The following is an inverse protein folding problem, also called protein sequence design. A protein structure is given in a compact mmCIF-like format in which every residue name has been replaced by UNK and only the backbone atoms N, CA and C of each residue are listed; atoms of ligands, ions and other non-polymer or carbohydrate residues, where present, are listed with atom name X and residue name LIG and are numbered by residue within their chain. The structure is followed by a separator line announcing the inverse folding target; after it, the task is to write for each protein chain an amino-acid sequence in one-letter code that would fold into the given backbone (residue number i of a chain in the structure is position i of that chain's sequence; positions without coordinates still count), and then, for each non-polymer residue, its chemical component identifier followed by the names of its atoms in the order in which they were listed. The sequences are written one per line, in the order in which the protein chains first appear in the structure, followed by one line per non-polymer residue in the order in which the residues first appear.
data_IF_026448555693
#
_entry.id   IF_026448555693
#
_cell.length_a   1.000
_cell.length_b   1.000
_cell.length_c   1.000
_cell.angle_alpha   90.00
_cell.angle_beta   90.00
_cell.angle_gamma   90.00
#
_symmetry.space_group_name_H-M   'P 1'
#
loop_
_entity.id
_entity.type
_entity.pdbx_description
1 polymer ?
#
# COMPACT_ATOMS: atom_id res chain seq x y z
N UNK A 1 5.03 -30.54 -30.37
CA UNK A 1 3.30 -29.72 -30.42
C UNK A 1 3.25 -29.42 -28.78
N UNK A 2 3.09 -28.45 -28.91
CA UNK A 2 2.55 -27.93 -27.86
C UNK A 2 1.01 -27.91 -27.93
N UNK A 3 0.65 -28.52 -26.40
CA UNK A 3 -0.63 -28.00 -26.24
C UNK A 3 -1.26 -26.96 -25.24
N UNK A 4 -2.03 -26.08 -25.78
CA UNK A 4 -2.44 -25.09 -24.95
C UNK A 4 -3.53 -25.38 -23.91
N UNK A 5 -3.24 -25.25 -23.08
CA UNK A 5 -3.88 -25.59 -21.79
C UNK A 5 -4.71 -24.18 -21.98
N UNK A 6 -6.14 -24.69 -22.49
CA UNK A 6 -7.01 -23.46 -21.98
C UNK A 6 -7.55 -23.97 -20.84
N UNK A 7 -7.57 -23.72 -19.97
CA UNK A 7 -8.41 -23.95 -18.51
C UNK A 7 -9.68 -24.05 -19.15
N UNK A 8 -11.04 -24.58 -19.14
CA UNK A 8 -12.29 -24.67 -18.77
C UNK A 8 -12.53 -24.28 -17.99
N UNK A 9 -13.79 -22.31 -17.98
CA UNK A 9 -14.60 -21.86 -17.12
C UNK A 9 -15.15 -23.17 -16.46
N UNK A 10 -15.18 -24.07 -17.04
CA UNK A 10 -16.43 -25.39 -17.02
C UNK A 10 -16.67 -25.94 -15.64
N UNK A 11 -15.23 -26.10 -14.91
CA UNK A 11 -15.66 -27.47 -13.99
C UNK A 11 -14.92 -26.87 -12.67
N UNK A 12 -15.37 -25.46 -12.02
CA UNK A 12 -15.64 -24.98 -10.75
C UNK A 12 -16.56 -25.45 -9.61
N UNK A 13 -16.69 -26.56 -9.12
CA UNK A 13 -16.98 -27.20 -8.22
C UNK A 13 -18.66 -25.95 -7.63
N UNK A 14 -20.01 -26.23 -7.97
CA UNK A 14 -20.92 -25.43 -7.48
C UNK A 14 -21.19 -24.67 -6.01
N UNK A 15 -20.28 -25.36 -5.48
CA UNK A 15 -19.76 -24.85 -4.14
C UNK A 15 -18.65 -23.75 -4.12
N UNK A 16 -17.74 -24.02 -4.73
CA UNK A 16 -16.49 -23.04 -4.74
C UNK A 16 -17.07 -22.16 -5.63
N UNK A 17 -18.15 -21.58 -6.16
CA UNK A 17 -18.63 -20.95 -7.29
C UNK A 17 -19.50 -20.27 -6.63
N UNK A 18 -20.51 -20.25 -5.63
CA UNK A 18 -21.24 -19.66 -4.91
C UNK A 18 -20.13 -18.97 -3.57
N UNK A 19 -19.19 -19.87 -3.19
CA UNK A 19 -18.51 -19.18 -2.33
C UNK A 19 -17.62 -17.68 -2.75
N UNK A 20 -17.44 -17.61 -4.18
CA UNK A 20 -16.69 -16.79 -4.57
C UNK A 20 -17.87 -15.83 -5.69
N UNK A 21 -19.42 -15.88 -5.26
CA UNK A 21 -20.41 -15.06 -5.79
C UNK A 21 -20.27 -13.76 -5.43
N UNK A 22 -19.97 -13.28 -4.23
CA UNK A 22 -19.92 -11.50 -4.15
C UNK A 22 -18.96 -11.19 -3.96
N UNK A 23 -18.38 -10.52 -4.85
CA UNK A 23 -16.88 -9.51 -5.42
C UNK A 23 -16.72 -8.39 -3.72
N UNK A 24 -15.82 -8.11 -3.34
CA UNK A 24 -15.92 -6.97 -2.49
C UNK A 24 -15.65 -6.03 -3.64
N UNK A 25 -16.42 -4.80 -3.31
CA UNK A 25 -16.62 -3.24 -3.89
C UNK A 25 -15.48 -2.71 -3.27
N UNK A 26 -14.80 -1.80 -3.69
CA UNK A 26 -13.98 -0.30 -3.51
C UNK A 26 -15.12 0.84 -3.09
N UNK A 27 -14.55 1.40 -2.15
CA UNK A 27 -15.64 2.59 -1.90
C UNK A 27 -15.03 3.91 -3.03
N UNK A 28 -15.87 4.55 -3.51
CA UNK A 28 -15.96 5.71 -4.11
C UNK A 28 -15.45 6.46 -3.03
N UNK A 29 -14.34 7.36 -2.94
CA UNK A 29 -14.47 8.75 -2.26
C UNK A 29 -15.05 10.13 -3.16
N UNK A 30 -15.22 9.57 -4.40
CA UNK A 30 -15.68 11.13 -4.75
C UNK A 30 -17.54 11.18 -5.05
N UNK A 31 -17.88 10.02 -4.58
CA UNK A 31 -19.04 9.66 -4.31
C UNK A 31 -20.12 10.20 -3.26
N UNK A 32 -19.79 11.00 -2.42
CA UNK A 32 -19.93 11.76 -1.12
C UNK A 32 -19.51 12.55 -0.98
N UNK A 33 -19.85 13.61 -0.32
CA UNK A 33 -19.06 14.43 0.53
C UNK A 33 -18.97 14.63 1.92
N UNK A 34 -18.06 14.08 2.87
CA UNK A 34 -17.63 13.74 4.34
C UNK A 34 -17.11 14.72 4.95
N UNK A 35 -16.99 15.90 4.31
CA UNK A 35 -16.89 17.43 5.22
C UNK A 35 -17.91 17.73 6.11
N UNK A 36 -19.30 17.79 6.13
CA UNK A 36 -20.12 18.21 6.87
C UNK A 36 -20.32 17.12 8.09
N UNK A 37 -19.59 15.80 7.79
CA UNK A 37 -19.69 14.79 8.95
C UNK A 37 -18.24 15.04 9.85
N UNK A 38 -17.25 15.28 9.04
CA UNK A 38 -16.09 15.50 9.70
C UNK A 38 -16.04 16.67 10.43
N UNK A 39 -16.53 17.72 10.06
CA UNK A 39 -16.51 19.64 10.68
C UNK A 39 -17.65 19.28 11.93
N UNK A 40 -18.89 18.50 11.58
CA UNK A 40 -19.22 18.37 13.18
C UNK A 40 -18.67 16.72 14.46
N UNK A 41 -17.88 15.98 13.86
CA UNK A 41 -16.80 15.24 14.96
C UNK A 41 -15.42 16.25 15.47
N UNK A 42 -15.25 17.39 14.54
CA UNK A 42 -14.50 18.25 15.23
C UNK A 42 -15.17 18.66 16.85
N UNK A 43 -16.38 19.28 16.96
CA UNK A 43 -17.01 19.31 18.19
C UNK A 43 -17.28 17.84 19.27
N UNK A 44 -16.91 16.76 18.70
CA UNK A 44 -17.45 15.65 19.30
C UNK A 44 -16.17 15.74 20.24
N UNK A 45 -16.13 14.06 20.99
CA UNK A 45 -15.46 13.12 21.68
C UNK A 45 -14.50 12.17 21.31
N UNK A 46 -13.45 11.68 21.63
CA UNK A 46 -12.66 10.18 21.52
C UNK A 46 -12.85 11.15 19.97
N UNK A 47 -12.62 9.11 19.45
CA UNK A 47 -11.82 8.98 17.73
C UNK A 47 -12.50 9.77 17.02
N UNK A 48 -13.97 10.14 17.14
CA UNK A 48 -13.98 11.56 16.43
C UNK A 48 -13.44 12.65 15.84
N UNK A 49 -12.97 13.07 17.26
CA UNK A 49 -12.31 14.15 17.20
C UNK A 49 -10.79 14.28 16.88
N UNK A 50 -10.02 12.67 17.61
CA UNK A 50 -8.93 12.23 16.46
C UNK A 50 -9.12 12.26 15.27
N UNK A 51 -10.19 11.81 14.21
CA UNK A 51 -10.19 11.65 13.20
C UNK A 51 -10.30 13.09 12.13
N UNK A 52 -11.09 14.05 13.21
CA UNK A 52 -11.93 15.38 12.31
C UNK A 52 -10.01 16.12 12.62
N UNK A 53 -9.48 16.30 13.36
CA UNK A 53 -8.03 16.72 13.96
C UNK A 53 -6.63 15.97 12.52
N UNK A 54 -7.21 14.39 12.66
CA UNK A 54 -6.38 14.01 11.72
C UNK A 54 -6.53 14.36 9.88
N UNK A 55 -7.66 14.60 9.48
CA UNK A 55 -8.22 15.44 8.59
C UNK A 55 -7.42 16.99 8.40
N UNK A 56 -7.30 17.50 9.42
CA UNK A 56 -6.70 18.82 9.38
C UNK A 56 -5.43 18.92 8.79
N UNK A 57 -4.82 17.66 9.61
CA UNK A 57 -3.22 17.67 9.45
C UNK A 57 -2.86 17.32 7.96
N UNK A 58 -3.58 16.22 7.42
CA UNK A 58 -3.55 15.81 6.25
C UNK A 58 -3.92 17.34 4.84
N UNK A 59 -4.90 17.87 4.99
CA UNK A 59 -5.26 18.49 4.33
C UNK A 59 -3.77 20.22 4.78
N UNK A 60 -3.53 20.16 5.81
CA UNK A 60 -2.50 21.25 6.26
C UNK A 60 -1.13 20.41 5.30
N UNK A 61 -0.78 18.73 5.42
CA UNK A 61 0.48 18.31 4.52
C UNK A 61 0.02 18.52 3.12
N UNK A 62 -1.53 18.23 2.72
CA UNK A 62 -2.02 18.56 1.16
C UNK A 62 -1.83 20.10 0.15
N UNK A 63 -1.57 21.18 1.66
CA UNK A 63 -1.93 22.49 1.04
C UNK A 63 -0.14 22.49 1.22
N UNK A 64 0.72 22.29 1.83
CA UNK A 64 2.02 22.92 1.97
C UNK A 64 2.83 21.95 0.86
N UNK A 65 3.51 23.38 -0.21
CA UNK A 65 3.62 22.83 -1.53
C UNK A 65 5.28 22.17 -1.16
N UNK A 66 5.41 22.41 -0.08
CA UNK A 66 6.95 22.03 0.08
C UNK A 66 7.17 20.42 0.55
N UNK A 67 5.80 20.05 1.08
CA UNK A 67 5.64 18.61 2.14
C UNK A 67 5.57 17.39 0.97
N UNK A 68 6.51 16.56 0.76
CA UNK A 68 6.14 15.51 0.58
C UNK A 68 5.62 14.46 1.22
N UNK A 69 4.25 13.69 0.88
CA UNK A 69 3.34 12.59 1.42
C UNK A 69 3.92 11.34 1.24
N UNK A 70 4.63 10.94 2.15
CA UNK A 70 4.69 9.51 2.10
C UNK A 70 3.10 8.56 2.60
N UNK A 71 2.42 8.01 2.38
CA UNK A 71 1.80 6.63 2.26
C UNK A 71 2.53 5.52 3.58
N UNK A 72 1.71 5.53 4.25
CA UNK A 72 2.47 3.67 4.55
C UNK A 72 0.90 2.86 4.64
N UNK A 73 1.30 1.73 4.03
CA UNK A 73 0.47 0.73 3.80
C UNK A 73 0.24 -0.81 4.25
N UNK A 74 -0.46 -1.22 5.67
CA UNK A 74 -0.60 -2.05 6.30
C UNK A 74 -1.77 -3.15 6.85
N UNK A 75 -1.97 -3.86 6.91
CA UNK A 75 -2.95 -4.53 6.95
C UNK A 75 -3.85 -5.01 5.55
N UNK A 76 -4.93 -5.28 5.71
CA UNK A 76 -5.92 -5.81 4.89
C UNK A 76 -7.02 -4.77 4.10
N UNK A 77 -6.89 -3.85 4.66
CA UNK A 77 -8.35 -2.70 4.23
C UNK A 77 -7.68 -2.62 2.81
N UNK A 78 -6.74 -3.00 1.88
CA UNK A 78 -6.97 -3.12 0.64
C UNK A 78 -8.22 -3.93 -0.02
N UNK A 79 -7.97 -5.12 0.34
CA UNK A 79 -9.23 -6.43 0.21
C UNK A 79 -9.99 -5.83 0.70
N UNK A 80 -9.93 -5.27 1.86
CA UNK A 80 -11.86 -5.38 2.44
C UNK A 80 -12.22 -3.96 1.57
N UNK A 81 -12.33 -3.50 0.49
CA UNK A 81 -12.74 -2.20 -0.40
C UNK A 81 -11.53 -1.14 -0.28
N UNK A 82 -10.92 -0.50 0.42
CA UNK A 82 -10.02 0.56 0.36
C UNK A 82 -8.76 0.64 -0.90
N UNK A 83 -8.88 0.15 -1.33
CA UNK A 83 -7.75 0.15 -2.97
C UNK A 83 -7.82 1.06 -3.90
N UNK A 84 -9.32 1.44 -4.62
CA UNK A 84 -9.53 2.23 -5.25
C UNK A 84 -9.41 3.51 -4.31
N UNK A 85 -9.39 3.54 -3.19
CA UNK A 85 -9.16 4.89 -2.62
C UNK A 85 -7.83 5.46 -2.61
N UNK A 86 -6.49 4.24 -2.12
CA UNK A 86 -5.35 4.83 -2.22
C UNK A 86 -5.02 4.58 -3.78
N UNK A 87 -5.30 4.54 -5.08
CA UNK A 87 -5.30 4.38 -6.04
C UNK A 87 -5.91 5.99 -6.47
N UNK A 88 -7.06 6.53 -5.99
CA UNK A 88 -7.64 7.97 -5.95
C UNK A 88 -6.33 8.81 -5.40
N UNK A 89 -6.07 8.80 -3.99
CA UNK A 89 -5.11 9.35 -3.55
C UNK A 89 -3.69 9.75 -4.73
N UNK A 90 -3.15 8.84 -5.24
CA UNK A 90 -2.34 8.53 -6.12
C UNK A 90 -2.74 9.36 -7.25
N UNK A 91 -3.78 9.29 -7.93
CA UNK A 91 -4.77 9.80 -8.90
C UNK A 91 -4.40 11.16 -9.16
N UNK A 92 -4.88 11.55 -7.90
CA UNK A 92 -4.81 12.84 -7.52
C UNK A 92 -3.82 13.77 -6.81
N UNK A 93 -2.54 12.96 -7.02
CA UNK A 93 -1.27 14.09 -6.40
C UNK A 93 -1.75 14.18 -5.05
N UNK A 94 -1.64 13.07 -4.22
CA UNK A 94 -2.49 13.32 -3.02
C UNK A 94 -1.36 12.55 -2.38
N UNK A 95 -0.53 11.31 -2.65
CA UNK A 95 0.26 10.76 -2.12
C UNK A 95 1.60 10.69 -3.45
N UNK A 96 3.36 11.28 -2.33
CA UNK A 96 3.98 11.31 -3.36
C UNK A 96 4.87 10.22 -3.30
N UNK A 97 5.42 9.03 -2.36
CA UNK A 97 5.69 8.09 -2.20
C UNK A 97 4.48 6.85 -1.62
N UNK A 98 5.03 5.48 -1.36
CA UNK A 98 4.32 4.83 -0.57
C UNK A 98 5.30 3.97 -0.07
N UNK A 99 5.07 3.31 0.70
CA UNK A 99 6.30 2.14 1.63
C UNK A 99 5.03 1.14 2.34
N UNK A 100 4.79 0.03 1.30
CA UNK A 100 4.23 -0.72 1.66
C UNK A 100 4.16 -2.05 2.26
N UNK A 101 3.42 -3.43 2.92
CA UNK A 101 3.78 -4.78 2.76
C UNK A 101 3.47 -5.51 1.35
N UNK A 102 4.14 -6.33 1.20
CA UNK A 102 3.78 -7.05 -0.12
C UNK A 102 2.42 -7.16 -0.19
N UNK A 103 1.79 -7.95 0.79
CA UNK A 103 0.52 -8.56 1.04
C UNK A 103 -0.50 -7.28 -0.04
N UNK A 104 -0.11 -5.86 0.66
CA UNK A 104 -1.11 -5.35 -0.18
C UNK A 104 -0.96 -4.46 -1.71
N UNK A 105 0.52 -4.61 -2.13
CA UNK A 105 0.74 -4.64 -3.06
C UNK A 105 0.48 -5.68 -4.44
N UNK A 106 1.31 -6.38 -3.99
CA UNK A 106 1.26 -7.93 -4.81
C UNK A 106 -0.47 -8.65 -4.66
N UNK A 107 -0.57 -9.17 -3.65
CA UNK A 107 -2.12 -9.88 -3.28
C UNK A 107 -3.26 -9.59 -3.47
N UNK A 108 -3.17 -8.04 -3.22
CA UNK A 108 -4.46 -6.97 -3.04
C UNK A 108 -4.44 -6.41 -4.27
N UNK A 109 -3.58 -5.79 -4.76
CA UNK A 109 -3.59 -4.52 -5.76
C UNK A 109 -3.20 -4.90 -7.27
N UNK A 110 -2.27 -5.96 -7.04
CA UNK A 110 -1.48 -5.80 -8.80
C UNK A 110 -2.29 -7.64 -8.63
N UNK A 111 -2.66 -8.23 -7.99
CA UNK A 111 -3.97 -9.47 -8.48
C UNK A 111 -5.27 -8.63 -9.17
N UNK A 112 -6.19 -7.28 -8.16
CA UNK A 112 -6.67 -7.37 -8.95
C UNK A 112 -6.56 -6.26 -10.23
N UNK A 113 -5.38 -5.80 -10.67
CA UNK A 113 -4.88 -5.20 -11.30
C UNK A 113 -4.74 -5.80 -13.14
N UNK A 114 -4.41 -7.63 -12.63
CA UNK A 114 -4.55 -8.90 -13.72
C UNK A 114 -6.09 -8.97 -13.99
N UNK A 115 -7.00 -8.30 -13.26
CA UNK A 115 -8.20 -8.84 -13.36
C UNK A 115 -8.74 -9.80 -12.57
N UNK A 116 -8.58 -10.15 -11.25
CA UNK A 116 -8.86 -11.14 -10.32
C UNK A 116 -9.59 -10.51 -9.51
N UNK A 117 -9.94 -11.25 -8.26
CA UNK A 117 -11.10 -10.46 -7.76
C UNK A 117 -11.37 -10.82 -6.25
N UNK A 118 -11.38 -10.36 -5.15
CA UNK A 118 -11.74 -10.51 -3.86
C UNK A 118 -13.46 -11.23 -3.31
N UNK A 119 -13.58 -11.41 -2.86
CA UNK A 119 -14.94 -12.32 -2.17
C UNK A 119 -15.16 -11.69 -1.21
N UNK A 120 -16.51 -11.47 -0.52
CA UNK A 120 -16.95 -11.56 0.51
C UNK A 120 -16.99 -12.72 1.32
N UNK A 121 -16.66 -12.75 2.62
CA UNK A 121 -16.74 -14.33 3.38
C UNK A 121 -17.97 -14.20 4.10
N UNK A 122 -18.27 -15.22 4.72
CA UNK A 122 -19.25 -15.42 5.71
C UNK A 122 -18.67 -16.76 6.75
N UNK A 123 -18.36 -15.80 8.36
CA UNK A 123 -17.46 -16.55 9.25
C UNK A 123 -17.98 -17.90 9.53
N UNK A 124 -18.95 -18.16 8.94
CA UNK A 124 -19.44 -19.86 9.26
C UNK A 124 -18.96 -20.86 8.30
N UNK A 125 -18.23 -20.39 7.50
CA UNK A 125 -17.97 -21.78 6.71
C UNK A 125 -15.74 -22.38 7.51
N UNK A 126 -15.99 -23.53 7.31
CA UNK A 126 -14.75 -24.32 8.32
C UNK A 126 -13.51 -24.18 6.93
N UNK A 127 -12.65 -23.56 7.41
CA UNK A 127 -11.27 -23.46 7.07
C UNK A 127 -10.36 -24.62 6.16
N UNK A 128 -10.68 -25.63 6.70
CA UNK A 128 -10.49 -26.94 5.94
C UNK A 128 -11.60 -27.27 4.50
N UNK A 129 -12.68 -26.98 4.49
CA UNK A 129 -13.69 -27.31 3.45
C UNK A 129 -13.18 -25.92 2.69
N UNK A 130 -12.57 -25.00 2.96
CA UNK A 130 -12.03 -24.25 1.83
C UNK A 130 -10.72 -24.06 1.82
N UNK A 131 -9.73 -24.88 2.50
CA UNK A 131 -8.34 -25.15 1.94
C UNK A 131 -8.69 -26.64 0.72
N UNK A 132 -9.47 -27.00 0.73
CA UNK A 132 -10.05 -28.27 0.06
C UNK A 132 -10.50 -27.73 -1.58
N UNK A 133 -11.18 -27.16 -1.01
CA UNK A 133 -11.71 -26.37 -2.21
C UNK A 133 -10.40 -25.24 -2.92
N UNK A 134 -9.27 -24.75 -2.64
CA UNK A 134 -8.40 -23.91 -3.41
C UNK A 134 -9.03 -22.32 -2.67
N UNK A 135 -10.03 -22.28 -1.79
CA UNK A 135 -10.25 -20.86 -1.46
C UNK A 135 -9.19 -20.29 0.15
N UNK A 136 -8.46 -19.27 -0.02
CA UNK A 136 -7.84 -18.78 1.31
C UNK A 136 -8.98 -17.39 1.42
N UNK A 137 -8.56 -17.50 2.70
CA UNK A 137 -9.52 -16.47 3.53
C UNK A 137 -8.49 -15.30 4.48
N UNK A 138 -8.94 -14.58 4.01
CA UNK A 138 -8.38 -12.99 5.02
C UNK A 138 -9.46 -12.50 5.51
N UNK A 139 -9.76 -13.02 6.78
CA UNK A 139 -10.15 -12.51 7.63
C UNK A 139 -12.10 -12.84 7.29
N UNK A 140 -12.59 -11.44 7.36
CA UNK A 140 -14.45 -11.78 6.55
C UNK A 140 -14.69 -11.74 4.38
N UNK A 141 -13.33 -11.88 4.20
CA UNK A 141 -12.86 -12.01 2.62
C UNK A 141 -12.05 -12.85 2.64
N UNK A 142 -12.36 -13.68 0.84
CA UNK A 142 -12.28 -14.65 0.30
C UNK A 142 -11.47 -14.13 -0.71
N UNK A 143 -10.51 -15.09 -1.08
CA UNK A 143 -9.48 -15.46 -2.60
C UNK A 143 -9.33 -16.29 -3.11
N UNK A 144 -9.43 -16.78 -4.26
CA UNK A 144 -9.07 -18.11 -5.33
C UNK A 144 -7.39 -17.96 -5.37
N UNK A 145 -6.97 -19.55 -5.37
CA UNK A 145 -6.07 -19.77 -4.51
C UNK A 145 -5.31 -19.64 -6.19
N UNK A 146 -6.30 -20.40 -7.15
CA UNK A 146 -5.66 -20.54 -8.23
C UNK A 146 -5.15 -19.09 -9.07
N UNK A 147 -6.07 -18.33 -8.48
CA UNK A 147 -5.74 -16.95 -8.94
C UNK A 147 -4.84 -16.34 -8.77
N UNK A 148 -4.34 -16.40 -7.50
CA UNK A 148 -3.57 -16.05 -6.64
C UNK A 148 -1.74 -17.16 -7.63
N UNK A 149 -1.94 -18.38 -7.85
CA UNK A 149 -0.91 -18.80 -8.28
C UNK A 149 -0.76 -18.19 -9.81
N UNK A 150 -1.67 -17.75 -10.34
CA UNK A 150 -1.42 -17.21 -11.74
C UNK A 150 -0.77 -15.79 -11.67
N UNK A 151 -1.32 -14.86 -10.27
CA UNK A 151 -0.07 -14.04 -10.18
C UNK A 151 1.40 -14.40 -9.87
N UNK A 152 1.52 -15.07 -9.13
CA UNK A 152 2.72 -16.04 -8.74
C UNK A 152 3.98 -16.00 -9.76
N UNK A 153 2.97 -16.96 -10.86
CA UNK A 153 3.70 -17.12 -12.28
C UNK A 153 4.11 -15.92 -13.03
N UNK A 154 3.03 -14.72 -12.80
CA UNK A 154 2.92 -13.71 -13.30
C UNK A 154 4.37 -12.76 -12.92
N UNK A 155 4.45 -12.75 -11.76
CA UNK A 155 5.62 -12.19 -10.74
C UNK A 155 6.99 -12.83 -11.43
N UNK A 156 6.77 -14.15 -11.71
CA UNK A 156 7.77 -15.41 -12.21
C UNK A 156 8.30 -14.87 -13.33
N UNK A 157 7.65 -14.76 -14.38
CA UNK A 157 7.41 -14.09 -15.72
C UNK A 157 8.26 -12.59 -16.24
N UNK A 158 7.43 -11.88 -15.18
CA UNK A 158 8.48 -10.48 -14.90
C UNK A 158 10.00 -10.57 -14.64
N UNK A 159 9.94 -11.43 -13.16
CA UNK A 159 11.49 -11.67 -13.03
C UNK A 159 12.85 -12.39 -13.99
N UNK A 160 12.39 -13.42 -14.56
CA UNK A 160 12.76 -14.09 -15.39
C UNK A 160 12.96 -12.98 -17.05
N UNK A 161 12.07 -11.75 -17.10
CA UNK A 161 12.66 -11.28 -17.53
C UNK A 161 13.40 -10.09 -17.91
N UNK A 162 14.23 -9.77 -16.50
CA UNK A 162 14.83 -8.72 -15.73
C UNK A 162 16.41 -9.76 -16.18
N UNK A 163 17.74 -8.69 -16.16
CA UNK A 163 18.72 -8.85 -16.09
C UNK A 163 19.20 -9.32 -15.00
N UNK A 164 19.83 -10.68 -14.43
CA UNK A 164 20.60 -11.22 -13.43
C UNK A 164 21.29 -9.99 -12.46
N UNK A 165 20.77 -8.93 -11.59
CA UNK A 165 21.11 -8.38 -10.44
C UNK A 165 20.72 -7.79 -9.56
N UNK A 166 21.25 -6.85 -8.63
CA UNK A 166 20.68 -6.49 -7.71
C UNK A 166 19.12 -5.34 -7.82
N UNK A 167 18.17 -5.66 -7.51
CA UNK A 167 16.98 -5.21 -8.01
C UNK A 167 16.39 -4.02 -6.54
N UNK A 168 16.36 -3.09 -6.38
CA UNK A 168 15.01 -2.69 -5.06
C UNK A 168 13.82 -2.73 -5.45
N UNK A 169 12.98 -3.26 -4.22
CA UNK A 169 11.82 -3.41 -4.35
C UNK A 169 11.29 -2.69 -5.04
N UNK A 170 11.38 -1.10 -4.51
CA UNK A 170 10.54 0.07 -6.22
C UNK A 170 10.99 -0.61 -7.46
N UNK A 171 12.36 -0.34 -7.64
CA UNK A 171 12.80 -0.47 -8.92
C UNK A 171 11.81 -2.10 -9.57
N UNK A 172 11.45 -3.26 -8.93
CA UNK A 172 10.64 -4.48 -9.54
C UNK A 172 9.06 -4.24 -9.30
N UNK A 173 8.98 -3.35 -8.21
CA UNK A 173 7.41 -3.16 -8.35
C UNK A 173 6.90 -2.36 -9.51
N UNK A 174 8.20 -1.12 -10.32
CA UNK A 174 7.79 -0.03 -11.44
C UNK A 174 8.14 -1.28 -12.54
N UNK A 175 8.79 -2.27 -12.67
CA UNK A 175 8.44 -3.28 -13.40
C UNK A 175 7.28 -3.89 -13.25
N UNK A 176 6.53 -4.46 -12.75
CA UNK A 176 5.18 -4.66 -12.49
C UNK A 176 4.22 -3.42 -12.93
N UNK A 177 4.04 -2.20 -12.35
CA UNK A 177 3.64 -1.21 -13.22
C UNK A 177 3.21 -1.29 -14.68
N UNK A 178 5.03 -1.28 -15.17
CA UNK A 178 5.18 -1.74 -16.75
C UNK A 178 4.00 -3.17 -17.10
N UNK A 179 3.76 -4.15 -16.82
CA UNK A 179 3.56 -4.76 -17.15
C UNK A 179 1.92 -4.71 -17.29
N UNK A 180 1.30 -4.11 -15.95
CA UNK A 180 0.19 -3.63 -15.58
C UNK A 180 -0.49 -2.78 -17.07
N UNK A 181 0.51 -1.68 -17.34
CA UNK A 181 0.12 -0.91 -18.49
C UNK A 181 0.07 -1.20 -19.86
N UNK A 182 0.59 -2.69 -19.98
CA UNK A 182 0.24 -3.65 -21.35
C UNK A 182 -0.80 -4.63 -21.31
N UNK A 183 -0.38 -5.54 -20.10
CA UNK A 183 -1.34 -6.51 -19.65
C UNK A 183 -2.76 -6.03 -18.75
N UNK A 184 -3.01 -5.14 -17.93
CA UNK A 184 -3.83 -5.00 -16.76
C UNK A 184 -5.53 -5.03 -17.50
N UNK A 185 -6.30 -5.44 -16.23
CA UNK A 185 -7.73 -5.30 -16.81
C UNK A 185 -8.01 -4.47 -15.92
N UNK A 186 -7.81 -3.71 -14.84
CA UNK A 186 -8.28 -2.80 -14.11
C UNK A 186 -7.36 -1.68 -14.08
N UNK A 187 -8.34 -0.54 -14.40
CA UNK A 187 -7.60 0.89 -14.91
C UNK A 187 -6.97 1.51 -13.57
N UNK A 188 -7.70 1.19 -12.47
CA UNK A 188 -7.39 2.00 -10.97
C UNK A 188 -6.64 0.85 -9.97
N UNK A 189 -6.01 -0.14 -11.18
CA UNK A 189 -4.39 -0.38 -10.01
C UNK A 189 -3.51 0.84 -9.57
N UNK A 190 -3.61 0.91 -8.16
CA UNK A 190 -2.27 0.98 -7.42
C UNK A 190 -1.20 1.13 -8.22
N UNK A 191 -0.37 0.09 -8.79
CA UNK A 191 0.86 -0.21 -9.12
C UNK A 191 0.64 0.16 -10.49
N UNK A 192 -0.24 -0.27 -11.45
CA UNK A 192 -0.13 0.77 -12.78
C UNK A 192 -0.38 2.41 -12.72
N UNK A 193 -1.10 3.01 -11.55
CA UNK A 193 -0.91 4.33 -11.41
C UNK A 193 0.19 5.28 -10.84
N UNK A 194 0.64 4.29 -10.02
CA UNK A 194 2.24 4.57 -9.47
C UNK A 194 3.18 4.46 -10.41
N UNK A 195 3.34 3.66 -10.93
CA UNK A 195 4.46 3.69 -12.27
C UNK A 195 3.88 4.89 -13.28
N UNK A 196 2.61 5.32 -13.81
CA UNK A 196 2.43 6.26 -14.73
C UNK A 196 2.64 7.67 -14.12
N UNK A 197 2.06 7.62 -13.02
CA UNK A 197 2.38 8.79 -11.97
C UNK A 197 3.52 9.28 -11.89
N UNK A 198 4.78 8.43 -11.62
CA UNK A 198 6.12 8.58 -11.20
C UNK A 198 5.97 8.54 -9.98
N UNK A 199 4.67 7.73 -8.91
CA UNK A 199 5.15 7.50 -7.57
C UNK A 199 5.84 6.18 -7.28
N UNK A 200 7.06 6.12 -6.40
CA UNK A 200 7.94 5.24 -6.10
C UNK A 200 7.40 4.35 -4.72
N UNK A 201 6.90 2.88 -4.82
CA UNK A 201 6.38 2.13 -4.14
C UNK A 201 7.41 1.30 -3.47
N UNK A 202 7.65 1.50 -2.42
CA UNK A 202 9.01 0.78 -1.64
C UNK A 202 8.26 -0.56 -0.75
N UNK A 203 8.61 -1.85 -1.07
CA UNK A 203 8.27 -3.02 0.42
C UNK A 203 9.46 -3.57 0.53
N UNK A 204 9.71 -3.06 1.77
CA UNK A 204 11.02 -4.02 2.95
C UNK A 204 11.04 -5.29 2.84
N UNK A 205 10.24 -5.91 3.23
CA UNK A 205 9.73 -6.88 3.44
C UNK A 205 8.80 -7.92 2.23
N UNK A 206 9.13 -7.29 0.31
CA UNK A 206 8.61 -7.87 -0.62
C UNK A 206 8.57 -9.15 -0.50
N UNK A 207 9.24 -9.88 -0.01
CA UNK A 207 9.02 -11.93 -0.42
C UNK A 207 8.11 -12.54 0.53
N UNK A 208 7.93 -11.52 1.52
CA UNK A 208 6.49 -12.08 2.41
C UNK A 208 5.47 -11.19 1.90
N UNK A 209 4.77 -11.91 0.80
CA UNK A 209 3.86 -11.89 0.34
C UNK A 209 3.71 -13.38 -1.15
N UNK A 210 2.68 -13.02 -2.00
CA UNK A 210 2.50 -13.74 -3.45
C UNK A 210 3.65 -13.78 -4.23
N UNK A 211 4.36 -12.37 -4.33
CA UNK A 211 5.73 -12.29 -5.18
C UNK A 211 6.46 -13.21 -4.30
N UNK A 212 6.91 -13.33 -3.12
CA UNK A 212 7.69 -14.37 -2.96
C UNK A 212 7.72 -16.06 -3.49
N UNK A 213 6.50 -15.89 -4.02
CA UNK A 213 6.76 -17.52 -4.52
C UNK A 213 7.40 -17.61 -5.94
N UNK A 214 6.59 -16.74 -6.59
CA UNK A 214 7.05 -16.72 -8.01
C UNK A 214 8.55 -15.95 -8.11
N UNK A 215 9.28 -15.21 -7.32
CA UNK A 215 10.82 -15.61 -7.31
C UNK A 215 11.54 -16.20 -6.60
N UNK A 216 10.89 -17.04 -5.78
CA UNK A 216 11.47 -18.42 -5.62
C UNK A 216 11.31 -19.28 -6.68
N UNK A 217 10.40 -19.80 -7.48
CA UNK A 217 10.15 -20.43 -8.35
C UNK A 217 11.68 -19.74 -9.78
N UNK A 218 11.21 -18.38 -9.83
CA UNK A 218 12.32 -17.83 -10.60
C UNK A 218 13.63 -18.36 -10.16
N UNK A 219 14.30 -18.37 -9.14
CA UNK A 219 15.68 -18.35 -8.47
C UNK A 219 16.23 -20.28 -9.03
N UNK A 220 14.98 -21.10 -8.64
CA UNK A 220 15.23 -22.54 -8.74
C UNK A 220 15.06 -22.38 -10.11
N UNK A 221 14.70 -22.28 -11.29
CA UNK A 221 14.41 -22.73 -12.58
C UNK A 221 16.39 -22.02 -12.80
N UNK A 222 16.56 -20.40 -13.10
CA UNK A 222 17.57 -20.05 -13.38
C UNK A 222 19.03 -19.97 -11.99
N UNK A 223 19.58 -20.99 -11.12
CA UNK A 223 20.75 -21.19 -10.74
C UNK A 223 21.98 -20.43 -10.89
N UNK A 224 22.28 -19.54 -10.36
CA UNK A 224 23.13 -18.35 -11.03
C UNK A 224 22.90 -17.38 -11.78
N UNK A 225 21.93 -17.74 -12.04
CA UNK A 225 21.30 -16.45 -13.28
C UNK A 225 20.21 -15.72 -13.04
N UNK A 226 19.74 -15.35 -11.95
CA UNK A 226 18.79 -14.98 -11.32
C UNK A 226 18.40 -13.38 -11.55
N UNK A 227 17.87 -12.46 -10.80
CA UNK A 227 18.09 -11.31 -10.44
C UNK A 227 17.36 -11.17 -8.75
N UNK A 228 18.01 -10.24 -7.94
CA UNK A 228 17.84 -10.63 -6.64
C UNK A 228 17.51 -9.48 -6.03
N UNK A 229 16.46 -9.52 -5.09
CA UNK A 229 16.01 -7.80 -4.08
C UNK A 229 17.28 -7.48 -3.42
N UNK A 230 17.70 -6.07 -3.43
CA UNK A 230 18.63 -5.62 -2.18
C UNK A 230 17.89 -4.51 -1.19
N UNK A 231 16.99 -5.20 -0.01
CA UNK A 231 16.62 -4.26 0.92
C UNK A 231 17.52 -3.31 1.23
N UNK A 232 18.52 -3.07 1.35
CA UNK A 232 19.52 -1.86 1.64
C UNK A 232 19.28 -0.45 0.48
N UNK A 233 19.15 -1.06 -0.82
CA UNK A 233 18.88 -0.02 -1.88
C UNK A 233 17.30 0.27 -1.46
N UNK A 234 16.53 -0.75 -1.49
CA UNK A 234 15.18 0.25 -1.32
C UNK A 234 15.61 1.48 0.21
N UNK A 235 16.11 1.05 1.41
CA UNK A 235 15.88 1.96 2.70
C UNK A 235 16.73 3.14 2.19
N UNK A 236 17.78 3.36 1.04
CA UNK A 236 19.42 4.26 0.58
C UNK A 236 18.09 5.00 -0.13
N UNK A 237 17.34 4.65 -0.96
CA UNK A 237 16.93 5.21 -1.93
C UNK A 237 15.70 5.94 -1.83
N UNK A 238 14.48 5.69 -0.56
CA UNK A 238 13.74 6.16 0.30
C UNK A 238 14.06 7.38 1.22
N UNK A 239 15.70 6.84 1.87
CA UNK A 239 16.20 8.26 2.17
C UNK A 239 16.65 9.45 1.44
N UNK A 240 17.48 9.39 0.20
CA UNK A 240 17.61 10.21 -0.90
C UNK A 240 16.39 10.78 -1.33
N UNK A 241 15.17 10.57 -0.99
CA UNK A 241 13.95 11.35 -1.30
C UNK A 241 13.61 12.11 -0.48
N UNK A 242 13.76 11.86 1.17
CA UNK A 242 13.61 12.45 2.06
C UNK A 242 15.06 13.66 1.72
N UNK A 243 15.88 13.20 1.74
CA UNK A 243 17.32 14.20 2.11
C UNK A 243 17.08 15.45 0.61
N UNK A 244 16.56 15.29 -0.57
CA UNK A 244 15.93 16.08 -1.68
C UNK A 244 15.34 16.44 -1.57
N UNK A 245 14.18 16.07 -0.73
CA UNK A 245 12.67 17.23 -0.32
C UNK A 245 12.62 17.77 0.70
N UNK A 246 13.56 17.06 1.82
CA UNK A 246 13.57 17.60 3.20
C UNK A 246 12.34 17.77 4.16
N UNK A 247 10.76 18.58 3.67
CA UNK A 247 9.98 18.61 3.94
C UNK A 247 9.04 17.87 3.91
N UNK A 248 8.24 16.60 5.08
CA UNK A 248 7.28 15.34 4.76
C UNK A 248 6.37 15.12 5.52
N UNK A 249 5.64 14.20 5.27
CA UNK A 249 4.26 14.33 5.93
C UNK A 249 3.92 12.55 6.19
N UNK A 250 3.58 12.00 7.49
CA UNK A 250 3.16 10.36 6.96
C UNK A 250 1.69 10.53 7.28
N UNK A 251 1.52 9.75 6.08
CA UNK A 251 -0.37 9.42 6.51
C UNK A 251 -0.15 7.72 6.58
N UNK A 252 -0.37 7.35 7.95
CA UNK A 252 0.54 6.01 7.83
C UNK A 252 -1.58 4.96 8.74
N UNK A 253 -1.68 4.08 7.66
CA UNK A 253 -2.84 2.95 7.57
C UNK A 253 -1.75 1.90 8.28
N UNK A 254 -2.19 1.28 9.53
CA UNK A 254 -2.17 0.15 10.21
C UNK A 254 -0.34 0.87 11.09
N UNK A 255 0.21 -0.20 11.16
CA UNK A 255 1.84 -0.16 11.74
C UNK A 255 3.12 -1.02 10.84
N UNK A 256 3.96 -1.66 11.54
CA UNK A 256 4.87 -2.69 11.37
C UNK A 256 5.38 -2.11 10.69
N UNK A 257 6.23 -3.01 9.96
CA UNK A 257 7.62 -2.33 8.56
C UNK A 257 7.31 -1.03 8.06
N UNK A 258 5.88 -1.14 7.24
CA UNK A 258 5.94 0.34 6.34
C UNK A 258 5.76 1.32 7.33
N UNK A 259 5.16 1.65 8.44
CA UNK A 259 5.66 2.76 9.59
C UNK A 259 6.87 2.65 9.84
N UNK A 260 7.86 2.13 10.30
CA UNK A 260 9.06 2.31 11.06
C UNK A 260 10.30 2.80 10.05
N UNK A 261 9.88 2.19 8.38
CA UNK A 261 10.65 1.75 7.84
C UNK A 261 10.41 3.81 7.35
N UNK A 262 9.73 4.00 6.88
CA UNK A 262 9.14 5.65 6.68
C UNK A 262 9.78 6.50 7.56
N UNK A 263 9.36 6.22 8.86
CA UNK A 263 10.18 7.10 9.90
C UNK A 263 11.89 6.93 10.04
N UNK A 264 12.37 6.01 9.93
CA UNK A 264 13.62 5.93 9.90
C UNK A 264 14.47 6.65 8.55
N UNK A 265 13.81 7.05 8.00
CA UNK A 265 14.50 7.64 6.92
C UNK A 265 14.91 9.07 7.67
N UNK A 266 14.51 10.00 8.33
CA UNK A 266 15.37 10.82 9.29
C UNK A 266 16.42 11.07 9.60
N UNK A 267 17.23 9.20 10.38
CA UNK A 267 17.83 9.18 10.99
C UNK A 267 18.63 8.06 10.31
N UNK A 268 18.20 7.68 9.34
CA UNK A 268 19.32 7.32 8.03
C UNK A 268 19.90 8.15 7.66
N UNK A 269 19.06 9.31 7.20
CA UNK A 269 19.76 10.57 6.91
C UNK A 269 20.92 11.35 7.77
N UNK A 270 20.76 11.46 8.52
CA UNK A 270 22.04 11.84 9.69
C UNK A 270 22.96 10.88 9.98
N UNK A 271 22.90 9.51 9.77
CA UNK A 271 23.84 8.65 9.75
C UNK A 271 24.50 8.89 8.49
N UNK A 272 24.37 9.22 7.16
CA UNK A 272 24.54 9.43 6.50
C UNK A 272 25.30 11.03 6.09
N UNK A 273 25.60 11.80 7.45
CA UNK A 273 25.90 12.90 7.15
C UNK A 273 25.17 14.04 7.01
N UNK A 274 23.67 14.00 6.63
CA UNK A 274 22.86 15.24 5.73
C UNK A 274 22.15 15.12 7.65
N UNK A 275 21.88 16.69 7.60
CA UNK A 275 21.11 17.30 8.29
C UNK A 275 19.71 17.81 7.82
N UNK A 276 18.22 16.76 8.08
CA UNK A 276 17.41 17.21 7.85
C UNK A 276 16.27 16.97 8.67
N UNK A 277 15.09 17.51 8.57
CA UNK A 277 14.45 17.93 9.87
C UNK A 277 13.50 16.95 9.69
N UNK A 278 12.95 16.44 11.04
CA UNK A 278 12.14 15.58 11.22
C UNK A 278 10.47 15.56 9.99
N UNK A 279 9.76 14.75 10.51
CA UNK A 279 8.34 14.58 9.83
C UNK A 279 7.84 15.37 10.06
N UNK A 280 7.36 16.45 9.55
CA UNK A 280 6.45 17.75 9.98
C UNK A 280 5.13 17.19 10.15
N UNK A 281 4.74 16.10 9.40
CA UNK A 281 3.26 16.27 9.90
C UNK A 281 3.43 14.60 10.06
N UNK A 282 2.54 13.91 10.57
CA UNK A 282 1.99 12.74 11.06
C UNK A 282 0.41 12.42 11.43
N UNK A 283 0.05 11.38 10.66
CA UNK A 283 -1.19 10.74 10.95
C UNK A 283 -0.72 8.95 10.87
N UNK A 284 -1.80 8.63 12.33
CA UNK A 284 -1.65 7.35 12.40
C UNK A 284 -2.75 6.75 12.83
N UNK A 285 -3.44 6.04 11.68
CA UNK A 285 -4.80 5.22 11.45
C UNK A 285 -4.23 3.71 12.22
N UNK A 286 -5.19 3.20 13.64
CA UNK A 286 -4.17 2.33 13.67
C UNK A 286 -5.64 1.02 14.72
N UNK A 287 -5.45 0.45 15.19
CA UNK A 287 -5.98 -0.33 16.31
C UNK A 287 -4.73 -1.07 17.54
N UNK A 288 -3.45 -0.61 16.83
CA UNK A 288 -2.85 -1.79 17.77
C UNK A 288 -2.39 -1.10 19.35
N UNK A 289 -2.02 -1.74 20.57
CA UNK A 289 -2.27 -1.04 21.66
C UNK A 289 -0.79 -1.27 22.25
N UNK A 290 0.08 -0.40 22.99
CA UNK A 290 0.93 -0.17 23.64
C UNK A 290 1.51 -1.02 24.45
N UNK A 291 0.46 -1.94 24.91
CA UNK A 291 0.83 -3.22 26.13
C UNK A 291 1.15 -4.39 24.97
N UNK A 292 1.23 -4.89 23.62
CA UNK A 292 1.91 -5.68 22.88
C UNK A 292 3.37 -5.14 23.02
N UNK A 293 3.76 -3.87 23.04
CA UNK A 293 5.43 -3.38 23.09
C UNK A 293 5.73 -3.86 21.09
N UNK A 294 5.00 -3.83 20.40
CA UNK A 294 5.44 -3.58 18.96
C UNK A 294 5.47 -2.09 18.03
N UNK A 295 6.92 -2.53 17.35
CA UNK A 295 6.51 -1.15 16.22
C UNK A 295 5.16 -0.06 16.12
N UNK A 296 4.30 -1.68 15.87
CA UNK A 296 2.90 -1.22 15.20
C UNK A 296 2.00 -0.28 16.39
N UNK A 297 2.60 -0.15 17.91
CA UNK A 297 1.73 0.20 18.60
C UNK A 297 2.21 1.66 18.94
N UNK A 298 3.77 1.81 18.70
CA UNK A 298 4.80 2.38 19.22
C UNK A 298 4.15 4.00 18.90
N UNK A 299 4.34 4.60 19.93
CA UNK A 299 3.14 7.00 19.96
C UNK A 299 3.85 7.29 19.17
N UNK A 300 3.59 8.45 18.57
CA UNK A 300 3.71 9.68 17.71
C UNK A 300 5.25 10.21 18.89
N UNK A 301 4.39 10.75 20.10
CA UNK A 301 5.91 11.05 20.94
C UNK A 301 6.67 9.90 21.05
N UNK A 302 6.72 8.90 21.08
CA UNK A 302 7.90 7.92 21.60
C UNK A 302 8.87 8.06 20.61
N UNK A 303 8.19 8.28 18.83
CA UNK A 303 8.97 8.21 17.54
C UNK A 303 9.96 9.54 17.62
N UNK A 304 9.18 11.26 18.10
CA UNK A 304 10.14 12.18 18.17
C UNK A 304 11.18 12.12 19.27
N UNK A 305 11.11 11.39 20.37
CA UNK A 305 12.37 11.29 21.06
C UNK A 305 13.88 10.08 20.04
N UNK A 306 13.44 9.49 19.45
CA UNK A 306 14.50 8.97 18.11
C UNK A 306 14.78 9.94 16.85
N UNK A 307 13.92 11.82 17.00
CA UNK A 307 14.37 12.14 16.06
C UNK A 307 13.57 11.97 14.54
N UNK A 308 12.41 11.01 14.60
CA UNK A 308 12.16 10.64 13.79
C UNK A 308 10.75 11.97 13.22
N UNK A 309 9.98 11.90 13.76
CA UNK A 309 8.20 13.35 13.84
C UNK A 309 8.54 14.31 14.68
N UNK A 310 7.76 15.26 14.25
CA UNK A 310 7.89 16.36 14.90
C UNK A 310 6.30 16.51 15.18
N UNK A 311 6.36 16.60 16.94
CA UNK A 311 5.26 16.27 17.64
C UNK A 311 4.21 17.71 17.62
N UNK A 312 4.44 18.72 16.60
CA UNK A 312 3.65 20.04 16.27
C UNK A 312 2.13 19.24 15.77
N UNK A 313 2.37 18.56 14.97
CA UNK A 313 1.15 18.54 13.89
C UNK A 313 0.83 16.74 14.00
N UNK A 314 0.81 16.28 14.90
CA UNK A 314 0.96 14.62 14.66
C UNK A 314 -0.81 14.78 15.24
N UNK A 315 -1.26 13.04 14.79
CA UNK A 315 -2.70 12.49 15.28
C UNK A 315 -2.74 11.20 15.13
N UNK A 316 -2.53 10.16 16.45
CA UNK A 316 -3.42 8.98 16.60
C UNK A 316 -4.77 8.76 16.31
N UNK A 317 -5.06 7.82 15.57
CA UNK A 317 -6.46 7.67 15.63
C UNK A 317 -6.67 6.16 15.86
N UNK A 318 -7.06 5.53 17.24
CA UNK A 318 -7.42 4.54 17.43
C UNK A 318 -8.53 3.95 17.17
N UNK A 319 -8.56 3.30 15.40
CA UNK A 319 -9.75 2.60 14.90
C UNK A 319 -9.76 1.61 13.79
N UNK A 320 -10.60 0.79 13.63
CA UNK A 320 -10.08 -0.05 12.05
C UNK A 320 -10.54 0.82 10.85
N UNK A 321 -9.58 0.80 10.00
CA UNK A 321 -9.23 1.74 9.12
C UNK A 321 -10.14 2.18 8.52
N UNK A 322 -10.79 1.21 7.55
CA UNK A 322 -11.95 0.95 6.96
C UNK A 322 -13.21 1.86 7.50
N UNK A 323 -12.97 2.21 8.53
CA UNK A 323 -14.84 2.69 9.27
C UNK A 323 -14.05 4.25 9.59
N UNK A 324 -12.52 4.64 9.21
CA UNK A 324 -12.70 6.13 8.98
C UNK A 324 -11.93 6.51 7.86
N UNK A 325 -11.00 5.93 7.22
CA UNK A 325 -10.60 6.48 6.21
C UNK A 325 -10.72 6.45 5.37
N UNK A 326 -12.34 6.36 4.61
CA UNK A 326 -13.30 6.96 3.63
C UNK A 326 -13.79 8.50 3.68
N UNK A 327 -13.70 8.37 5.41
CA UNK A 327 -13.89 9.54 5.67
C UNK A 327 -12.78 10.91 5.31
N UNK A 328 -11.55 10.23 5.90
CA UNK A 328 -10.29 11.36 5.76
C UNK A 328 -10.48 11.73 4.23
N UNK A 329 -10.25 10.58 3.36
CA UNK A 329 -10.08 10.69 2.29
C UNK A 329 -10.89 11.50 1.11
N UNK A 330 -12.36 11.10 1.48
CA UNK A 330 -13.31 12.10 0.89
C UNK A 330 -13.39 13.89 1.20
N UNK A 331 -13.27 13.97 2.48
CA UNK A 331 -12.78 15.41 3.00
C UNK A 331 -11.76 15.79 2.23
N UNK A 332 -10.54 15.40 2.16
CA UNK A 332 -9.48 15.77 1.32
C UNK A 332 -9.57 16.21 -0.34
N UNK A 333 -10.18 15.15 -0.57
CA UNK A 333 -10.88 15.36 -1.95
C UNK A 333 -12.20 16.19 -2.33
N UNK A 334 -12.87 16.99 -1.21
CA UNK A 334 -13.70 17.55 -1.76
C UNK A 334 -13.30 19.27 -1.27
N UNK A 335 -12.55 19.29 -0.31
CA UNK A 335 -11.52 20.35 -0.06
C UNK A 335 -10.72 20.57 -1.22
N UNK A 336 -10.02 19.83 -1.88
CA UNK A 336 -9.26 20.10 -3.26
C UNK A 336 -7.63 20.98 -2.96
N UNK A 337 -7.10 20.67 -1.90
CA UNK A 337 -5.90 21.70 -2.04
C UNK A 337 -4.91 20.81 -2.90
N UNK A 338 -5.20 19.45 -3.22
CA UNK A 338 -4.80 18.78 -4.33
C UNK A 338 -4.75 19.43 -5.36
N UNK A 339 -5.52 19.92 -5.87
CA UNK A 339 -5.61 20.48 -7.13
C UNK A 339 -4.69 21.58 -7.57
N UNK A 340 -3.93 22.06 -6.67
CA UNK A 340 -2.78 23.44 -6.60
C UNK A 340 -1.49 22.81 -6.18
N UNK A 341 -1.55 21.27 -6.02
CA UNK A 341 -0.50 20.30 -5.83
C UNK A 341 0.19 19.77 -6.79
N UNK A 342 1.61 19.94 -7.42
CA UNK A 342 2.66 19.77 -8.55
C UNK A 342 2.23 18.36 -8.12
N UNK A 343 2.11 17.22 -9.52
CA UNK A 343 3.32 16.35 -9.59
C UNK A 343 4.42 16.04 -9.01
N UNK A 344 4.75 15.67 -8.00
CA UNK A 344 6.52 15.69 -7.65
C UNK A 344 7.22 14.64 -8.78
N UNK A 345 6.81 13.43 -9.14
CA UNK A 345 6.76 11.96 -9.87
C UNK A 345 8.57 11.70 -9.24
N UNK A 346 8.30 11.28 -8.01
CA UNK A 346 9.71 10.87 -7.33
C UNK A 346 10.11 10.01 -8.17
N UNK A 347 10.01 8.80 -8.42
CA UNK A 347 10.15 7.68 -9.25
C UNK A 347 11.35 7.90 -10.41
N UNK A 348 11.11 9.41 -11.24
CA UNK A 348 11.93 9.52 -12.28
C UNK A 348 13.34 9.77 -11.19
N UNK A 349 13.57 10.28 -9.84
CA UNK A 349 14.82 10.32 -9.57
C UNK A 349 15.99 8.85 -9.82
N UNK A 350 15.42 7.87 -9.97
CA UNK A 350 16.13 6.87 -9.94
C UNK A 350 16.43 6.59 -11.47
N UNK A 351 15.47 7.39 -12.33
CA UNK A 351 15.92 7.07 -13.76
C UNK A 351 17.67 7.84 -14.01
N UNK A 352 17.95 6.50 -14.79
CA UNK A 352 19.48 7.28 -15.20
C UNK A 352 18.94 7.65 -16.73
#
# INVERSE_FOLDING_TARGET
MAQTAILNEDMMHPEKQALLSKEVKHIDIKSFDARPIVDQMRHMSFTSRDLARATEIYNAMLADPDCMVILTLAGSTSAGGCMDLYADLVKHNMVDAIVSTGASIVDMDFFEGMGFKHYQASDSVDDRVLRDMYIDRIYDTYIDEEDLQACDHTIQLIADGLEPKAYSSRAFIAEMGRYLTQHGKKENSLVKLAFEKGVPIFCPAFTDSSAGFGLVKHQVNNPGNHMVLDSIADFRELTELKIKTGTSGLLMIGGGVPKNFAQDTVVCAEILGHDVPMHKYAIQITVADVRDGACSSSTLKEACSWGKVDVALEQMVFAEAGSVLPLLASDAYHRGFWKNRQARRLADVFKD
#
